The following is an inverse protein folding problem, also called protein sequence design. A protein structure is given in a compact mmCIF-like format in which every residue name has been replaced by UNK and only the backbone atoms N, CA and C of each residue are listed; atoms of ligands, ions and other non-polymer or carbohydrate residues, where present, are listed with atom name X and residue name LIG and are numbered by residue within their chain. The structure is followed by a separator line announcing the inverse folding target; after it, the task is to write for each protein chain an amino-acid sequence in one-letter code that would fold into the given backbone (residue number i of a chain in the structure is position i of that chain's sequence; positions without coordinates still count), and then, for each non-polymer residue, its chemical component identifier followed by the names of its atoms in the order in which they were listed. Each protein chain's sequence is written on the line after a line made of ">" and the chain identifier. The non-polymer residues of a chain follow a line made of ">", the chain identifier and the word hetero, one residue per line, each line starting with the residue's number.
data_IF_012380536073
#
_entry.id   IF_012380536073
#
_cell.length_a   1.000
_cell.length_b   1.000
_cell.length_c   1.000
_cell.angle_alpha   90.00
_cell.angle_beta   90.00
_cell.angle_gamma   90.00
#
_symmetry.space_group_name_H-M   'P 1'
#
loop_
_entity.id
_entity.type
_entity.pdbx_description
1 polymer ?
#
# COMPACT_ATOMS: atom_id res chain seq x y z
N UNK A 1 12.32 10.07 -17.80
CA UNK A 1 12.32 8.89 -17.44
C UNK A 1 13.04 8.27 -16.53
N UNK A 2 12.09 8.43 -15.57
CA UNK A 2 12.40 8.09 -13.83
C UNK A 2 11.69 6.88 -13.83
N UNK A 3 12.99 6.17 -13.20
CA UNK A 3 12.64 4.51 -13.63
C UNK A 3 11.60 4.32 -11.95
N UNK A 4 10.45 4.06 -12.36
CA UNK A 4 9.41 3.29 -11.17
C UNK A 4 10.41 2.35 -10.42
N UNK A 5 10.23 2.30 -9.48
CA UNK A 5 10.88 1.45 -8.47
C UNK A 5 10.40 -0.06 -8.44
N UNK A 6 11.19 -0.43 -8.81
CA UNK A 6 10.56 -1.86 -8.81
C UNK A 6 10.66 -2.62 -7.89
N UNK A 7 9.02 -3.53 -7.71
CA UNK A 7 8.71 -4.71 -7.16
C UNK A 7 9.36 -4.95 -6.15
N UNK A 8 8.91 -5.21 -4.91
CA UNK A 8 10.60 -5.48 -3.77
C UNK A 8 11.22 -6.68 -3.88
N UNK A 9 10.40 -7.92 -4.98
CA UNK A 9 11.05 -9.20 -4.67
C UNK A 9 11.80 -9.51 -6.00
N UNK A 10 11.66 -8.42 -7.08
CA UNK A 10 12.70 -8.48 -8.48
C UNK A 10 13.99 -7.78 -8.40
N UNK A 11 13.95 -6.45 -6.99
CA UNK A 11 15.13 -6.21 -6.84
C UNK A 11 16.38 -6.74 -5.97
N UNK A 12 15.94 -7.81 -5.38
CA UNK A 12 17.00 -8.97 -4.23
C UNK A 12 17.82 -9.70 -5.46
N UNK A 13 17.21 -10.24 -6.37
CA UNK A 13 17.74 -10.89 -7.34
C UNK A 13 18.79 -10.38 -8.32
N UNK A 14 19.06 -8.89 -8.48
CA UNK A 14 20.06 -8.72 -9.62
C UNK A 14 20.93 -7.68 -8.75
N UNK A 15 21.06 -7.84 -7.34
CA UNK A 15 22.21 -7.35 -6.62
C UNK A 15 23.47 -8.72 -6.32
N UNK A 16 22.26 -9.70 -6.37
CA UNK A 16 22.86 -10.78 -6.04
C UNK A 16 24.59 -11.43 -6.99
N UNK A 17 24.27 -11.09 -8.26
CA UNK A 17 25.10 -11.25 -9.44
C UNK A 17 26.09 -10.02 -9.28
N UNK A 18 26.32 -9.57 -9.02
CA UNK A 18 27.52 -8.43 -8.78
C UNK A 18 28.36 -8.58 -7.65
N UNK A 19 28.72 -9.28 -7.37
CA UNK A 19 29.48 -9.57 -5.91
C UNK A 19 30.66 -10.55 -6.42
N UNK A 20 30.56 -11.47 -7.57
CA UNK A 20 31.34 -12.57 -7.47
C UNK A 20 32.77 -12.40 -8.46
N UNK A 21 32.82 -10.69 -8.46
CA UNK A 21 34.28 -11.02 -9.77
C UNK A 21 34.85 -9.68 -8.98
N UNK A 22 35.95 -9.74 -7.96
CA UNK A 22 37.58 -9.12 -7.96
C UNK A 22 37.81 -9.52 -6.67
N UNK A 23 38.77 -10.43 -6.58
CA UNK A 23 39.99 -10.53 -5.53
C UNK A 23 40.94 -10.37 -6.47
N UNK A 24 42.18 -9.23 -5.66
CA UNK A 24 42.98 -10.22 -4.99
C UNK A 24 43.86 -8.70 -4.87
N UNK A 25 45.10 -8.16 -3.81
CA UNK A 25 45.99 -8.58 -3.78
C UNK A 25 46.32 -7.57 -2.57
N UNK A 26 47.31 -8.03 -1.44
CA UNK A 26 48.61 -7.46 -0.22
C UNK A 26 48.24 -7.04 1.06
N UNK A 27 48.52 -7.97 1.84
CA UNK A 27 48.57 -8.11 2.95
C UNK A 27 49.81 -7.61 3.33
N UNK A 28 50.46 -7.34 4.16
CA UNK A 28 51.63 -7.18 5.63
C UNK A 28 51.16 -7.01 6.86
N UNK A 29 50.77 -8.66 7.54
CA UNK A 29 51.34 -8.67 9.00
C UNK A 29 51.76 -7.86 9.98
N UNK A 30 51.06 -8.25 11.49
CA UNK A 30 51.29 -8.23 12.94
C UNK A 30 50.74 -6.91 13.64
N UNK A 31 49.89 -7.78 14.68
CA UNK A 31 50.21 -7.37 15.93
C UNK A 31 48.65 -7.69 16.92
N UNK A 32 48.80 -8.93 17.55
CA UNK A 32 48.29 -9.36 18.15
C UNK A 32 47.05 -8.70 19.42
N UNK A 33 46.33 -8.90 19.90
CA UNK A 33 44.85 -8.52 20.96
C UNK A 33 44.01 -8.87 20.96
N UNK A 34 43.10 -9.10 22.15
CA UNK A 34 41.95 -9.98 21.85
C UNK A 34 40.75 -9.51 21.29
N UNK A 35 39.95 -10.58 20.68
CA UNK A 35 38.10 -10.18 20.89
C UNK A 35 37.28 -9.20 20.94
N UNK A 36 37.66 -8.37 20.46
CA UNK A 36 36.69 -7.22 19.97
C UNK A 36 35.10 -8.18 19.87
N UNK A 37 34.21 -8.56 20.67
CA UNK A 37 32.70 -8.61 19.81
C UNK A 37 32.33 -7.23 19.16
N UNK A 38 31.73 -7.65 17.91
CA UNK A 38 31.21 -6.95 16.91
C UNK A 38 30.48 -6.20 17.88
N UNK A 39 31.09 -4.76 18.22
CA UNK A 39 29.80 -4.00 18.80
C UNK A 39 29.41 -3.29 17.66
N UNK A 40 28.36 -3.82 17.08
CA UNK A 40 27.38 -3.09 15.75
C UNK A 40 27.15 -1.39 16.07
N UNK A 41 27.79 -0.57 15.76
CA UNK A 41 27.42 0.80 15.71
C UNK A 41 26.65 1.46 14.84
N UNK A 42 25.49 1.50 15.34
CA UNK A 42 24.51 2.10 14.35
C UNK A 42 24.07 3.57 15.17
N UNK A 43 24.64 4.76 13.64
CA UNK A 43 24.53 6.34 13.98
C UNK A 43 22.63 6.58 13.72
N UNK A 44 22.29 7.13 14.86
CA UNK A 44 21.23 7.17 15.28
C UNK A 44 20.59 8.90 14.28
N UNK A 45 19.53 9.20 13.95
CA UNK A 45 19.45 10.33 14.07
C UNK A 45 18.92 11.13 14.98
N UNK A 46 19.04 10.94 15.75
CA UNK A 46 18.67 12.16 17.20
C UNK A 46 19.61 11.50 18.39
N UNK A 47 20.28 13.12 19.10
CA UNK A 47 21.21 12.29 19.96
C UNK A 47 19.86 12.05 21.15
N UNK A 48 20.40 11.13 21.25
CA UNK A 48 19.71 10.49 22.70
C UNK A 48 20.22 10.32 23.99
N UNK A 49 20.44 9.82 25.10
CA UNK A 49 20.43 10.28 26.49
C UNK A 49 21.04 8.18 26.57
N UNK A 50 22.67 7.60 26.44
CA UNK A 50 23.08 6.70 26.52
C UNK A 50 22.08 5.98 27.28
N UNK A 51 21.72 6.68 28.57
CA UNK A 51 20.99 5.88 30.00
C UNK A 51 19.39 5.46 29.63
N UNK A 52 18.64 6.21 28.99
CA UNK A 52 17.51 6.02 28.49
C UNK A 52 17.07 4.68 27.41
N UNK A 53 17.36 3.50 27.41
CA UNK A 53 16.89 2.61 26.78
C UNK A 53 15.64 2.47 26.37
N UNK A 54 14.69 3.68 26.16
CA UNK A 54 13.24 2.99 25.36
C UNK A 54 13.46 4.25 24.68
N UNK A 55 13.91 5.30 25.20
CA UNK A 55 14.38 6.97 24.41
C UNK A 55 15.35 6.01 22.81
N UNK A 56 16.23 5.03 23.21
CA UNK A 56 16.93 4.86 22.29
C UNK A 56 16.64 3.54 21.11
N UNK A 57 15.27 3.05 21.94
CA UNK A 57 14.36 2.42 20.96
C UNK A 57 13.69 3.12 20.28
N UNK A 58 13.16 4.02 20.48
CA UNK A 58 12.31 4.76 19.83
C UNK A 58 13.15 5.58 18.65
N UNK A 59 14.43 6.14 18.69
CA UNK A 59 15.32 6.85 18.14
C UNK A 59 15.75 5.63 16.89
N UNK A 60 15.92 4.33 17.06
CA UNK A 60 16.40 3.41 16.63
C UNK A 60 15.64 2.50 15.56
N UNK A 61 14.08 2.63 16.11
CA UNK A 61 13.18 2.01 15.31
C UNK A 61 12.55 3.32 13.84
N UNK A 62 12.65 4.64 15.32
CA UNK A 62 12.31 5.98 14.01
C UNK A 62 13.34 6.56 12.72
N UNK A 63 14.60 5.60 13.36
CA UNK A 63 15.55 5.91 12.07
C UNK A 63 15.86 4.61 10.88
N UNK A 64 14.84 3.33 11.44
CA UNK A 64 14.23 2.31 10.31
C UNK A 64 12.97 3.13 9.58
N UNK A 65 12.25 3.46 10.10
CA UNK A 65 11.11 3.57 9.91
C UNK A 65 10.95 4.82 8.57
N UNK A 66 12.20 5.85 8.93
CA UNK A 66 12.55 7.00 8.20
C UNK A 66 13.24 6.53 6.62
N UNK A 67 14.09 5.52 7.04
CA UNK A 67 14.78 5.22 5.75
C UNK A 67 14.28 4.18 5.26
N UNK A 68 14.46 4.07 4.16
CA UNK A 68 13.77 2.84 3.04
C UNK A 68 12.99 1.40 3.30
N UNK A 69 13.50 1.34 4.54
CA UNK A 69 13.12 0.41 5.62
C UNK A 69 13.57 -1.31 4.77
N UNK A 70 15.00 -0.72 4.28
CA UNK A 70 15.59 -2.27 3.49
C UNK A 70 16.84 -2.54 4.01
N UNK A 71 17.17 -1.99 5.33
CA UNK A 71 18.48 -2.77 6.20
C UNK A 71 17.72 -3.76 7.06
N UNK A 72 18.12 -4.94 6.74
CA UNK A 72 18.21 -6.24 7.39
C UNK A 72 18.88 -5.75 8.89
N UNK A 73 19.91 -4.91 8.86
CA UNK A 73 20.53 -5.09 9.82
C UNK A 73 20.51 -4.08 10.88
N UNK A 74 19.21 -2.75 10.49
CA UNK A 74 18.47 -1.64 11.47
C UNK A 74 17.88 -2.49 12.09
N UNK A 75 17.06 -3.49 11.41
CA UNK A 75 15.22 -3.78 12.20
C UNK A 75 15.83 -5.15 13.23
N UNK A 76 17.21 -5.87 12.54
CA UNK A 76 17.50 -6.70 13.92
C UNK A 76 18.62 -5.74 14.90
N UNK A 77 18.86 -4.64 14.69
CA UNK A 77 18.96 -3.95 16.12
C UNK A 77 18.03 -3.43 16.85
N UNK A 78 17.07 -3.09 16.54
CA UNK A 78 15.83 -2.88 17.12
C UNK A 78 15.45 -3.86 17.88
N UNK A 79 15.44 -5.03 17.08
CA UNK A 79 14.82 -6.52 18.14
C UNK A 79 15.86 -6.56 19.13
N UNK A 80 16.86 -7.00 18.67
CA UNK A 80 18.04 -7.15 19.94
C UNK A 80 18.21 -6.35 21.07
N UNK A 81 17.49 -4.32 21.01
CA UNK A 81 17.80 -3.48 21.95
C UNK A 81 15.94 -4.16 22.78
N UNK A 82 14.97 -4.18 21.82
CA UNK A 82 13.93 -5.40 22.43
C UNK A 82 14.22 -5.86 23.70
N UNK A 83 14.87 -7.11 23.28
CA UNK A 83 15.70 -8.38 23.71
C UNK A 83 16.11 -7.91 25.53
N UNK A 84 17.09 -6.73 24.85
CA UNK A 84 18.02 -5.85 26.29
C UNK A 84 17.13 -5.87 26.97
N UNK A 85 16.05 -4.67 26.40
CA UNK A 85 15.10 -4.06 27.66
C UNK A 85 14.61 -5.55 28.26
N UNK A 86 14.07 -6.37 27.94
CA UNK A 86 13.11 -7.24 28.59
C UNK A 86 13.70 -8.06 29.57
N UNK A 87 15.49 -8.47 28.83
CA UNK A 87 16.50 -9.16 29.83
C UNK A 87 16.66 -8.86 31.34
N UNK A 88 16.59 -7.54 30.91
CA UNK A 88 16.79 -6.37 32.13
C UNK A 88 15.93 -5.49 32.71
N UNK A 89 14.49 -6.17 32.57
CA UNK A 89 13.34 -5.50 32.83
C UNK A 89 13.25 -6.25 34.39
N UNK A 90 13.16 -5.90 35.55
CA UNK A 90 12.87 -6.43 36.65
C UNK A 90 11.40 -6.35 36.93
N UNK A 91 10.62 -7.10 37.32
CA UNK A 91 9.18 -7.42 37.05
C UNK A 91 8.26 -6.89 37.64
N UNK A 92 8.96 -5.02 38.31
CA UNK A 92 8.33 -4.13 38.79
C UNK A 92 8.06 -3.27 37.69
N UNK A 93 9.08 -3.26 36.87
CA UNK A 93 9.43 -1.87 35.84
C UNK A 93 8.24 -1.96 34.95
N UNK A 94 7.70 -1.02 34.76
CA UNK A 94 6.68 -0.63 33.55
C UNK A 94 7.20 -0.33 32.17
N UNK A 95 6.77 -1.65 31.62
CA UNK A 95 7.39 -1.27 30.48
C UNK A 95 6.13 -0.67 29.45
N UNK A 96 6.31 0.41 28.61
CA UNK A 96 5.17 1.25 28.11
C UNK A 96 4.70 0.23 26.78
N UNK A 97 3.29 0.70 26.51
CA UNK A 97 3.01 0.14 25.46
C UNK A 97 3.87 0.31 23.56
N UNK A 98 3.80 1.04 23.21
CA UNK A 98 4.51 1.74 22.35
C UNK A 98 5.91 0.31 22.08
N UNK A 99 6.33 0.16 23.37
CA UNK A 99 7.52 -1.05 23.50
C UNK A 99 7.13 -2.30 22.99
N UNK A 100 5.90 -3.03 23.30
CA UNK A 100 4.96 -3.94 22.71
C UNK A 100 5.21 -4.08 20.74
N UNK A 101 4.27 -2.29 20.68
CA UNK A 101 4.05 -2.19 19.25
C UNK A 101 5.28 -2.33 18.40
N UNK A 102 6.71 -1.45 18.88
CA UNK A 102 8.16 -1.47 18.08
C UNK A 102 8.46 -2.43 18.19
N UNK A 103 8.34 -3.60 19.05
CA UNK A 103 8.72 -5.12 18.94
C UNK A 103 8.02 -5.80 17.98
N UNK A 104 6.28 -6.19 17.87
CA UNK A 104 5.73 -6.83 17.03
C UNK A 104 6.20 -6.08 15.61
N UNK A 105 5.72 -4.96 15.31
CA UNK A 105 6.32 -4.85 14.40
C UNK A 105 8.09 -4.80 13.40
N UNK A 106 8.92 -4.97 14.67
CA UNK A 106 9.96 -5.42 13.75
C UNK A 106 10.29 -6.41 13.44
N UNK A 107 9.76 -7.08 14.17
CA UNK A 107 9.64 -9.13 13.90
C UNK A 107 8.48 -8.90 12.46
N UNK A 108 7.81 -7.97 12.26
CA UNK A 108 6.72 -8.42 10.87
C UNK A 108 7.52 -7.61 10.09
N UNK A 109 8.72 -6.56 10.05
CA UNK A 109 9.32 -5.85 9.06
C UNK A 109 10.35 -7.40 8.71
N UNK A 110 11.03 -7.86 9.40
CA UNK A 110 12.10 -8.41 9.64
C UNK A 110 11.77 -10.07 8.67
N UNK A 111 10.23 -10.41 8.97
CA UNK A 111 9.58 -11.55 7.93
C UNK A 111 9.65 -11.53 6.32
N UNK A 112 9.61 -10.03 5.69
CA UNK A 112 9.93 -9.73 5.00
C UNK A 112 11.28 -9.74 3.94
N UNK A 113 12.67 -10.01 4.85
CA UNK A 113 13.37 -10.73 4.25
C UNK A 113 14.10 -11.80 4.10
N UNK A 114 12.80 -12.97 4.65
CA UNK A 114 12.71 -14.17 4.84
C UNK A 114 11.84 -14.94 4.39
N UNK A 115 11.57 -14.31 3.08
CA UNK A 115 10.06 -14.87 2.37
C UNK A 115 10.60 -16.36 1.60
N UNK A 116 12.05 -16.61 1.60
CA UNK A 116 12.21 -17.98 0.57
C UNK A 116 11.86 -18.92 1.80
N UNK A 117 12.03 -18.77 3.48
CA UNK A 117 11.88 -19.46 3.85
C UNK A 117 10.65 -19.28 5.00
N UNK A 118 9.58 -20.33 4.69
CA UNK A 118 8.51 -20.62 4.68
C UNK A 118 8.47 -20.94 6.96
N UNK A 119 9.07 -21.40 7.49
CA UNK A 119 9.33 -22.20 8.55
C UNK A 119 10.02 -20.44 9.49
N UNK A 120 10.74 -20.25 8.90
CA UNK A 120 10.88 -19.07 9.87
C UNK A 120 10.32 -17.61 9.47
N UNK A 121 9.31 -17.63 8.42
CA UNK A 121 8.42 -16.49 8.14
C UNK A 121 7.40 -16.58 9.39
N UNK A 122 6.77 -18.24 9.44
CA UNK A 122 6.11 -18.54 10.67
C UNK A 122 6.31 -17.73 11.49
N UNK A 123 7.49 -18.50 11.90
CA UNK A 123 8.21 -18.04 13.46
C UNK A 123 8.15 -16.66 13.64
N UNK A 124 8.53 -15.63 12.85
CA UNK A 124 8.64 -14.46 13.50
C UNK A 124 7.24 -13.46 13.12
N UNK A 125 6.23 -14.10 12.19
CA UNK A 125 4.46 -13.70 12.87
C UNK A 125 3.99 -14.34 13.80
N UNK A 126 4.14 -15.63 14.68
CA UNK A 126 4.11 -15.89 15.76
C UNK A 126 4.45 -15.04 16.84
N UNK A 127 6.15 -15.09 17.02
CA UNK A 127 6.97 -14.18 17.67
C UNK A 127 6.07 -13.05 17.51
N UNK A 128 5.66 -12.02 16.59
CA UNK A 128 5.35 -10.73 16.29
C UNK A 128 3.85 -10.83 17.11
N UNK A 129 3.27 -11.68 16.88
CA UNK A 129 1.90 -12.04 17.26
C UNK A 129 1.79 -11.76 18.98
N UNK A 130 2.72 -12.99 19.36
CA UNK A 130 3.12 -13.11 20.70
C UNK A 130 3.41 -11.53 21.75
N UNK A 131 4.14 -10.98 20.62
CA UNK A 131 4.64 -9.79 21.48
C UNK A 131 3.49 -8.87 21.62
N UNK A 132 2.43 -8.85 20.79
CA UNK A 132 1.09 -8.09 20.63
C UNK A 132 0.23 -8.14 21.73
N UNK A 133 0.41 -9.49 22.09
CA UNK A 133 -0.86 -10.20 22.60
C UNK A 133 -0.21 -10.15 24.30
N UNK A 134 1.13 -10.01 24.61
CA UNK A 134 1.76 -9.56 25.67
C UNK A 134 1.56 -8.12 25.95
N UNK A 135 1.06 -7.36 25.04
CA UNK A 135 0.52 -5.80 24.74
C UNK A 135 -0.49 -5.59 25.54
N UNK A 136 -1.31 -6.39 24.70
CA UNK A 136 -2.79 -5.91 25.26
C UNK A 136 -3.29 -6.60 26.10
N UNK A 137 -2.75 -7.84 26.53
CA UNK A 137 -2.96 -8.22 27.77
C UNK A 137 -2.61 -7.42 29.28
N UNK A 138 -1.63 -6.50 29.11
CA UNK A 138 -1.58 -5.25 30.13
C UNK A 138 -2.18 -3.81 29.47
N UNK A 139 -2.41 -3.67 28.04
CA UNK A 139 -2.86 -2.64 28.23
C UNK A 139 -3.82 -2.73 27.05
N UNK A 140 -5.19 -3.27 27.74
CA UNK A 140 -6.35 -3.85 27.52
C UNK A 140 -6.82 -2.96 25.90
N UNK A 141 -7.52 -3.27 24.91
CA UNK A 141 -7.89 -1.84 23.93
C UNK A 141 -7.43 -0.67 23.70
N UNK A 142 -5.83 -1.17 23.85
CA UNK A 142 -4.88 -0.10 23.19
C UNK A 142 -5.00 0.27 21.85
N UNK A 143 -5.02 1.47 21.22
CA UNK A 143 -5.63 1.37 19.73
C UNK A 143 -4.67 1.08 19.06
N UNK A 144 -3.02 1.79 19.60
CA UNK A 144 -1.79 0.99 18.66
C UNK A 144 -1.25 -0.22 18.67
N UNK A 145 -1.98 -0.74 19.76
CA UNK A 145 -1.86 -2.54 19.35
C UNK A 145 -2.42 -2.99 18.60
N UNK A 146 -3.81 -2.43 18.69
CA UNK A 146 -4.72 -3.51 17.70
C UNK A 146 -4.31 -2.54 16.50
N UNK A 147 -3.95 -1.41 15.65
CA UNK A 147 -3.48 -1.47 14.71
C UNK A 147 -2.65 -2.32 14.58
N UNK A 148 -1.26 -2.24 15.03
CA UNK A 148 -0.28 -3.18 15.03
C UNK A 148 -0.58 -4.84 14.64
N UNK A 149 -1.60 -5.39 15.61
CA UNK A 149 -2.04 -6.62 15.50
C UNK A 149 -2.85 -6.72 13.95
N UNK A 150 -3.71 -5.88 13.68
CA UNK A 150 -4.21 -5.99 11.85
C UNK A 150 -2.93 -6.18 11.56
N UNK A 151 -2.53 -4.83 11.50
CA UNK A 151 -0.82 -5.16 10.41
C UNK A 151 -0.29 -6.13 9.71
N UNK A 152 0.10 -6.79 11.37
CA UNK A 152 1.05 -8.08 11.45
C UNK A 152 -0.23 -9.20 10.63
N UNK A 153 -1.36 -9.46 11.07
CA UNK A 153 -2.33 -10.74 10.85
C UNK A 153 -2.49 -10.34 9.18
N UNK A 154 -2.67 -9.37 8.23
CA UNK A 154 -2.42 -8.73 7.35
C UNK A 154 -1.21 -9.29 6.30
N UNK A 155 0.04 -9.00 6.96
CA UNK A 155 0.89 -9.47 6.43
C UNK A 155 1.27 -10.76 6.35
N UNK A 156 0.73 -11.66 7.67
CA UNK A 156 0.83 -12.66 7.67
C UNK A 156 -0.20 -13.53 6.74
N UNK A 157 -1.40 -13.40 6.35
CA UNK A 157 -1.93 -13.80 5.57
C UNK A 157 -1.18 -13.81 4.00
N UNK A 158 -0.78 -12.60 3.69
CA UNK A 158 -0.08 -12.24 2.12
C UNK A 158 1.24 -13.25 2.14
N UNK A 159 1.75 -13.33 2.97
CA UNK A 159 3.32 -13.69 2.54
C UNK A 159 3.49 -15.22 3.16
N UNK A 160 2.45 -15.92 4.13
CA UNK A 160 2.80 -17.22 4.37
C UNK A 160 1.31 -17.81 3.99
N UNK A 161 0.18 -17.24 3.72
CA UNK A 161 -0.87 -17.92 3.05
C UNK A 161 -1.32 -17.77 1.38
N UNK A 162 -0.88 -16.44 1.18
CA UNK A 162 -1.43 -16.41 -0.39
C UNK A 162 -0.21 -16.58 -1.37
N UNK A 163 0.94 -15.81 -0.88
CA UNK A 163 2.39 -15.79 -1.93
C UNK A 163 2.09 -17.38 -2.01
N UNK A 164 1.97 -18.54 -1.57
CA UNK A 164 2.57 -20.03 -1.81
C UNK A 164 1.97 -20.45 -2.36
N UNK A 165 0.84 -19.93 -3.32
CA UNK A 165 -0.05 -20.59 -3.99
C UNK A 165 -0.07 -20.57 -5.35
N UNK A 166 -0.52 -21.51 -6.18
CA UNK A 166 -0.55 -21.80 -7.11
C UNK A 166 -1.88 -21.44 -8.37
N UNK A 167 -1.75 -21.41 -9.44
CA UNK A 167 -3.54 -21.94 -10.01
C UNK A 167 -3.84 -23.25 -9.92
N UNK A 168 -2.80 -24.11 -9.41
CA UNK A 168 -3.68 -25.69 -9.21
C UNK A 168 -4.22 -26.02 -7.61
N UNK A 169 -3.84 -24.52 -6.62
CA UNK A 169 -4.10 -24.62 -5.45
C UNK A 169 -5.47 -25.21 -4.84
N UNK A 170 -6.09 -25.89 -3.82
CA UNK A 170 -7.37 -26.07 -3.20
C UNK A 170 -7.20 -25.93 -2.13
N UNK A 171 -8.55 -25.23 -1.88
CA UNK A 171 -8.94 -24.71 -0.47
C UNK A 171 -9.64 -26.93 0.26
N UNK A 172 -8.13 -26.58 1.22
CA UNK A 172 -8.31 -27.92 2.53
C UNK A 172 -9.34 -27.68 2.86
N UNK A 173 -10.57 -28.79 3.30
CA UNK A 173 -11.93 -28.70 4.34
C UNK A 173 -11.61 -28.47 5.35
N UNK A 174 -10.03 -28.77 6.13
CA UNK A 174 -9.74 -28.75 7.36
C UNK A 174 -8.80 -27.49 7.88
N UNK A 175 -8.85 -26.71 6.87
CA UNK A 175 -7.77 -25.09 6.86
C UNK A 175 -8.90 -24.11 6.57
N UNK A 176 -8.60 -23.31 7.43
CA UNK A 176 -9.41 -21.75 7.78
C UNK A 176 -9.43 -21.26 6.73
N UNK A 177 -10.66 -20.53 6.57
CA UNK A 177 -10.77 -20.15 4.62
C UNK A 177 -10.07 -19.05 4.70
N UNK A 178 -9.02 -18.49 3.64
CA UNK A 178 -8.57 -17.52 3.51
C UNK A 178 -9.61 -15.94 3.67
N UNK A 179 -10.63 -16.00 2.85
CA UNK A 179 -11.70 -15.19 3.31
C UNK A 179 -12.35 -14.59 4.85
N UNK A 180 -12.03 -15.92 5.68
CA UNK A 180 -12.42 -15.44 7.27
C UNK A 180 -10.75 -14.91 8.18
N UNK A 181 -9.91 -15.27 7.70
CA UNK A 181 -8.44 -14.93 7.88
C UNK A 181 -8.36 -13.76 7.51
N UNK A 182 -8.63 -12.85 6.75
CA UNK A 182 -8.76 -11.59 6.40
C UNK A 182 -10.25 -10.41 7.19
N UNK A 183 -11.50 -10.76 7.07
CA UNK A 183 -12.49 -10.72 8.22
C UNK A 183 -12.21 -10.62 9.47
N UNK A 184 -11.35 -11.40 9.94
CA UNK A 184 -10.86 -11.68 11.53
C UNK A 184 -9.98 -10.44 11.59
N UNK A 185 -8.84 -10.14 10.44
CA UNK A 185 -8.24 -9.00 10.37
C UNK A 185 -8.70 -7.41 10.43
N UNK A 186 -9.73 -7.65 9.25
CA UNK A 186 -10.18 -6.30 9.24
C UNK A 186 -10.85 -5.92 10.62
N UNK A 187 -11.58 -6.95 11.31
CA UNK A 187 -12.22 -6.58 12.53
C UNK A 187 -11.78 -5.89 13.62
N UNK A 188 -9.85 -6.42 13.44
CA UNK A 188 -8.96 -6.19 15.01
C UNK A 188 -8.84 -4.33 14.34
N UNK A 189 -8.71 -3.90 12.85
CA UNK A 189 -8.65 -2.83 12.62
C UNK A 189 -9.68 -1.95 13.20
N UNK A 190 -11.19 -2.08 12.80
CA UNK A 190 -12.83 -1.82 13.00
C UNK A 190 -12.51 -1.63 14.20
N UNK A 191 -12.04 -2.61 15.44
CA UNK A 191 -11.88 -1.93 16.80
C UNK A 191 -10.88 -0.75 17.69
N UNK A 192 -10.19 -0.37 16.62
CA UNK A 192 -9.27 -0.05 16.68
C UNK A 192 -9.55 1.35 16.45
N UNK A 193 -10.44 1.31 15.12
CA UNK A 193 -10.88 3.07 14.59
C UNK A 193 -12.30 3.30 16.07
N UNK A 194 -12.99 2.13 15.97
CA UNK A 194 -14.10 2.45 16.76
C UNK A 194 -13.60 3.33 18.06
N UNK A 195 -12.78 2.84 18.67
CA UNK A 195 -11.78 3.08 19.96
C UNK A 195 -11.43 4.36 19.62
N UNK A 196 -10.61 4.73 18.71
CA UNK A 196 -10.35 6.12 18.13
C UNK A 196 -10.70 7.03 18.04
N UNK A 197 -12.13 6.60 17.61
CA UNK A 197 -13.28 7.57 17.50
C UNK A 197 -13.57 8.18 19.26
N UNK A 198 -14.08 6.76 19.72
CA UNK A 198 -14.84 7.37 21.23
C UNK A 198 -13.55 8.04 21.87
N UNK A 199 -12.39 7.43 21.80
CA UNK A 199 -11.48 8.56 22.82
C UNK A 199 -10.72 9.84 22.17
N UNK A 200 -11.37 9.69 21.04
CA UNK A 200 -10.53 10.94 20.09
C UNK A 200 -9.47 11.40 20.06
N UNK A 201 -8.63 10.57 19.87
CA UNK A 201 -6.66 9.68 19.21
C UNK A 201 -6.96 9.86 17.87
N UNK A 202 -7.04 10.41 16.98
CA UNK A 202 -6.54 11.02 16.31
C UNK A 202 -5.06 11.19 15.33
N UNK A 203 -4.36 11.72 16.41
CA UNK A 203 -2.98 11.57 16.59
C UNK A 203 -2.36 10.02 16.00
N UNK A 204 -3.02 8.97 15.94
CA UNK A 204 -2.67 7.77 15.22
C UNK A 204 -2.83 7.42 13.98
N UNK A 205 -3.74 8.15 13.27
CA UNK A 205 -4.14 8.14 11.80
C UNK A 205 -2.69 8.74 11.49
N UNK A 206 -1.57 8.18 10.89
CA UNK A 206 -0.43 9.03 10.45
C UNK A 206 0.27 8.28 9.32
N UNK A 207 1.38 8.65 8.44
CA UNK A 207 1.99 7.64 7.29
C UNK A 207 1.98 6.12 8.46
N UNK A 208 2.67 6.14 9.21
CA UNK A 208 3.21 4.87 9.33
C UNK A 208 1.74 3.66 9.59
N UNK A 209 0.52 4.22 9.81
CA UNK A 209 -0.84 3.23 9.79
C UNK A 209 -1.79 3.68 9.34
N UNK A 210 -1.08 4.59 7.65
CA UNK A 210 -1.64 4.08 6.33
C UNK A 210 -1.37 3.08 5.95
N UNK A 211 0.31 2.49 5.91
CA UNK A 211 0.51 1.11 6.13
C UNK A 211 -0.60 -0.02 5.98
N UNK A 212 -1.29 0.18 6.81
CA UNK A 212 -2.64 -1.10 7.14
C UNK A 212 -2.87 -0.81 5.82
N UNK A 213 -3.72 0.21 5.55
CA UNK A 213 -5.11 0.47 4.14
C UNK A 213 -3.89 -0.21 3.03
N UNK A 214 -2.75 0.34 2.62
CA UNK A 214 -1.90 0.15 1.55
C UNK A 214 -1.73 -1.52 1.48
N UNK A 215 -1.45 -2.09 2.70
CA UNK A 215 -1.24 -3.24 2.79
C UNK A 215 -2.31 -4.44 2.34
N UNK A 216 -3.56 -3.93 2.39
CA UNK A 216 -4.67 -4.81 2.06
C UNK A 216 -4.67 -4.22 0.74
N UNK A 217 -4.43 -3.08 0.56
CA UNK A 217 -4.70 -2.76 -1.56
C UNK A 217 -3.51 -3.44 -2.11
N UNK A 218 -2.42 -3.62 -1.59
CA UNK A 218 -1.39 -4.57 -2.06
C UNK A 218 -1.92 -6.43 -2.29
N UNK A 219 -2.82 -6.57 -1.11
CA UNK A 219 -3.14 -8.05 -1.04
C UNK A 219 -4.63 -8.06 -2.24
N UNK A 220 -4.83 -7.20 -2.19
CA UNK A 220 -6.58 -7.36 -2.93
C UNK A 220 -5.63 -7.58 -4.88
N UNK A 221 -4.73 -6.09 -5.07
CA UNK A 221 -4.27 -6.24 -6.32
C UNK A 221 -3.99 -7.45 -6.54
N UNK A 222 -2.95 -8.21 -5.61
CA UNK A 222 -2.38 -9.31 -5.75
C UNK A 222 -3.33 -10.60 -5.97
N UNK A 223 -4.89 -10.47 -5.44
CA UNK A 223 -5.61 -11.46 -5.67
C UNK A 223 -6.47 -11.05 -6.86
N UNK A 224 -6.30 -9.77 -7.37
CA UNK A 224 -7.51 -9.63 -8.60
C UNK A 224 -6.02 -9.94 -9.82
N UNK A 225 -5.06 -10.21 -10.05
CA UNK A 225 -3.70 -10.11 -10.59
C UNK A 225 -3.62 -11.84 -10.69
N UNK A 226 -3.81 -12.43 -9.81
CA UNK A 226 -3.40 -13.74 -9.25
C UNK A 226 -3.45 -14.30 -10.47
N UNK A 227 -1.99 -14.89 -11.32
CA UNK A 227 -1.38 -15.85 -12.05
C UNK A 227 -1.63 -15.28 -13.66
N UNK A 228 -2.32 -13.89 -14.11
CA UNK A 228 -1.93 -13.18 -15.26
C UNK A 228 -0.20 -12.79 -14.89
N UNK A 229 0.22 -13.05 -15.71
CA UNK A 229 1.31 -12.91 -16.28
C UNK A 229 2.18 -11.56 -16.47
N UNK A 230 1.66 -10.58 -15.80
CA UNK A 230 1.98 -9.04 -15.95
C UNK A 230 3.42 -9.24 -15.83
N UNK A 231 3.90 -9.13 -17.18
CA UNK A 231 5.22 -8.73 -17.17
C UNK A 231 5.36 -7.00 -17.45
N UNK A 232 5.91 -6.52 -15.58
CA UNK A 232 6.33 -5.37 -15.73
C UNK A 232 7.39 -5.33 -17.05
N UNK A 233 7.31 -4.12 -18.04
CA UNK A 233 8.08 -3.86 -18.89
C UNK A 233 8.05 -4.40 -20.18
N UNK A 234 6.38 -4.09 -20.70
CA UNK A 234 5.93 -3.79 -21.98
C UNK A 234 6.56 -2.93 -22.79
N UNK A 235 7.65 -3.15 -23.51
CA UNK A 235 7.92 -2.24 -24.48
C UNK A 235 6.40 -1.36 -24.79
N UNK A 236 6.68 -0.01 -25.48
CA UNK A 236 5.49 0.56 -25.56
C UNK A 236 5.07 0.10 -27.50
N UNK A 237 5.80 -1.38 -28.28
CA UNK A 237 5.77 -1.23 -28.92
C UNK A 237 4.89 -2.89 -29.42
N UNK A 238 4.51 -2.92 -28.54
CA UNK A 238 3.85 -4.63 -28.23
C UNK A 238 1.96 -3.82 -28.63
N UNK A 239 1.47 -5.01 -29.90
CA UNK A 239 -0.14 -4.62 -30.49
C UNK A 239 -0.78 -4.78 -29.22
N UNK A 240 -1.92 -4.28 -29.06
CA UNK A 240 -3.38 -4.29 -28.18
C UNK A 240 -4.20 -5.08 -28.50
N UNK A 241 -3.70 -5.97 -29.08
CA UNK A 241 -4.36 -7.45 -29.62
C UNK A 241 -3.73 -8.58 -28.79
N UNK A 242 -2.75 -8.37 -27.95
CA UNK A 242 -1.97 -8.97 -27.05
C UNK A 242 -2.46 -9.17 -25.44
N UNK A 243 -3.88 -8.44 -25.31
CA UNK A 243 -4.15 -8.58 -24.17
C UNK A 243 -4.40 -9.85 -23.40
N UNK A 244 -3.39 -10.59 -22.35
CA UNK A 244 -3.46 -11.58 -21.34
C UNK A 244 -4.69 -12.10 -21.31
N UNK A 245 -5.21 -13.25 -21.87
CA UNK A 245 -5.85 -13.90 -21.50
C UNK A 245 -6.10 -14.01 -19.49
N UNK A 246 -7.91 -13.84 -19.49
CA UNK A 246 -8.19 -13.53 -18.27
C UNK A 246 -8.02 -14.92 -17.13
N UNK A 247 -7.55 -15.29 -16.33
CA UNK A 247 -6.84 -16.43 -15.81
C UNK A 247 -7.99 -16.41 -14.78
N UNK A 248 -8.81 -17.74 -15.61
CA UNK A 248 -10.25 -18.40 -14.53
C UNK A 248 -9.81 -19.02 -13.45
N UNK A 249 -9.75 -18.72 -12.51
CA UNK A 249 -9.43 -19.71 -11.33
C UNK A 249 -10.70 -20.74 -10.76
N UNK A 250 -10.51 -21.79 -10.51
CA UNK A 250 -10.87 -23.23 -10.24
C UNK A 250 -11.97 -22.65 -9.07
N UNK A 251 -13.28 -22.81 -8.69
CA UNK A 251 -14.28 -22.74 -8.16
C UNK A 251 -13.93 -23.01 -6.78
N UNK A 252 -12.99 -23.86 -6.67
CA UNK A 252 -12.05 -24.70 -5.16
C UNK A 252 -11.30 -24.00 -4.68
N UNK A 253 -10.64 -22.78 -5.89
CA UNK A 253 -9.31 -22.18 -5.41
C UNK A 253 -9.43 -20.96 -4.18
N UNK A 254 -8.67 -21.36 -3.27
CA UNK A 254 -8.51 -20.67 -2.24
C UNK A 254 -9.01 -18.91 -2.26
N UNK A 255 -8.92 -18.41 -3.33
CA UNK A 255 -8.65 -16.62 -3.35
C UNK A 255 -9.93 -16.35 -3.82
N UNK A 256 -10.94 -17.50 -4.58
CA UNK A 256 -11.96 -16.96 -5.41
C UNK A 256 -12.92 -16.85 -4.25
N UNK A 257 -13.29 -16.33 -2.87
CA UNK A 257 -13.96 -16.35 -1.78
C UNK A 257 -13.36 -14.55 -2.00
N UNK A 258 -12.60 -14.29 -2.27
CA UNK A 258 -11.61 -12.82 -2.10
C UNK A 258 -12.09 -12.14 -3.30
N UNK A 259 -11.04 -12.82 -4.31
CA UNK A 259 -11.41 -12.18 -5.46
C UNK A 259 -12.66 -12.18 -6.31
N UNK A 260 -14.00 -12.38 -6.06
CA UNK A 260 -14.95 -12.72 -6.55
C UNK A 260 -16.03 -12.12 -5.54
N UNK A 261 -15.42 -11.06 -4.82
CA UNK A 261 -16.17 -10.23 -3.83
C UNK A 261 -16.17 -9.11 -3.22
N UNK A 262 -16.57 -7.97 -4.00
CA UNK A 262 -16.58 -6.63 -3.92
C UNK A 262 -16.29 -5.91 -2.20
N UNK A 263 -17.11 -6.88 -1.42
CA UNK A 263 -16.65 -6.38 -0.06
C UNK A 263 -15.57 -5.74 0.40
N UNK A 264 -14.64 -6.46 0.16
CA UNK A 264 -12.82 -5.96 0.37
C UNK A 264 -12.75 -4.40 -0.20
N UNK A 265 -13.25 -4.23 -1.32
CA UNK A 265 -12.56 -3.14 -2.08
C UNK A 265 -13.40 -1.55 -1.35
N UNK A 266 -14.50 -2.01 -1.03
CA UNK A 266 -16.07 -1.44 -0.49
C UNK A 266 -15.38 -1.27 0.66
N UNK A 267 -14.80 -2.20 1.71
CA UNK A 267 -14.50 -2.27 3.16
C UNK A 267 -13.32 -0.89 2.78
N UNK A 268 -11.97 -1.57 2.05
CA UNK A 268 -10.81 -0.67 1.82
C UNK A 268 -11.17 0.99 1.63
N UNK A 269 -12.53 1.52 0.75
CA UNK A 269 -12.81 2.31 0.45
C UNK A 269 -13.58 3.41 1.66
N UNK A 270 -14.30 2.65 2.44
CA UNK A 270 -15.16 3.08 3.24
C UNK A 270 -13.91 3.43 4.38
N UNK A 271 -13.70 2.77 5.10
CA UNK A 271 -12.21 2.60 5.81
C UNK A 271 -10.84 3.84 5.23
N UNK A 272 -11.01 4.25 4.22
CA UNK A 272 -10.16 5.04 3.82
C UNK A 272 -10.56 6.24 4.07
N UNK A 273 -11.91 6.29 3.58
CA UNK A 273 -12.55 7.95 3.60
C UNK A 273 -12.64 8.10 5.58
N UNK A 274 -12.80 6.99 6.54
CA UNK A 274 -12.76 7.00 7.83
C UNK A 274 -11.34 7.93 8.27
N UNK A 275 -10.51 7.11 7.94
CA UNK A 275 -8.88 7.44 8.22
C UNK A 275 -8.59 8.99 7.21
N UNK A 276 -9.26 9.39 6.17
CA UNK A 276 -9.07 10.79 5.59
C UNK A 276 -10.06 11.66 6.89
N UNK A 277 -11.10 11.35 7.31
CA UNK A 277 -11.76 12.32 8.28
C UNK A 277 -11.13 12.49 9.31
N UNK A 278 -10.09 11.40 9.58
CA UNK A 278 -9.74 11.31 11.33
C UNK A 278 -7.69 12.48 11.16
N UNK A 279 -7.66 12.30 9.72
CA UNK A 279 -6.69 13.08 9.33
C UNK A 279 -6.95 14.47 9.37
N UNK A 280 -8.11 14.56 9.38
CA UNK A 280 -8.58 16.42 8.76
C UNK A 280 -9.07 16.78 10.25
N UNK A 281 -9.84 16.03 11.26
CA UNK A 281 -10.22 16.40 12.81
C UNK A 281 -8.57 16.14 13.47
N UNK A 282 -7.76 15.89 12.90
CA UNK A 282 -6.14 15.91 13.47
C UNK A 282 -5.52 16.99 13.18
N UNK A 283 -5.08 16.96 11.85
CA UNK A 283 -5.04 18.34 11.12
C UNK A 283 -5.75 20.04 11.78
N UNK A 284 -6.61 19.76 12.27
CA UNK A 284 -7.82 20.74 12.68
C UNK A 284 -7.31 20.83 14.88
N UNK A 285 -6.32 19.93 15.25
CA UNK A 285 -5.85 20.10 16.65
C UNK A 285 -5.02 20.66 16.63
N UNK A 286 -3.76 19.95 15.43
CA UNK A 286 -2.36 20.44 15.59
C UNK A 286 -1.84 20.99 14.72
N UNK A 287 -1.72 22.57 15.12
CA UNK A 287 -1.57 23.31 13.73
C UNK A 287 0.07 23.24 13.56
N UNK A 288 0.58 22.08 14.43
CA UNK A 288 2.09 22.26 14.51
C UNK A 288 2.53 21.71 13.45
N UNK A 289 1.93 20.58 13.19
CA UNK A 289 2.32 19.40 12.02
C UNK A 289 1.82 19.66 10.76
N UNK A 290 1.36 20.82 10.41
CA UNK A 290 0.35 20.90 9.45
C UNK A 290 0.42 20.46 8.04
N UNK A 291 2.32 20.81 7.69
CA UNK A 291 2.64 20.54 6.72
C UNK A 291 3.02 18.77 6.41
N UNK A 292 3.38 18.49 7.47
CA UNK A 292 3.54 16.50 7.26
C UNK A 292 1.58 16.00 6.94
N UNK A 293 0.76 16.51 7.53
CA UNK A 293 -0.67 15.97 7.80
C UNK A 293 -0.86 16.37 6.15
N UNK A 294 -0.66 18.03 5.75
CA UNK A 294 -1.19 18.05 4.29
C UNK A 294 -0.63 17.02 3.54
N UNK A 295 0.87 16.88 3.62
CA UNK A 295 1.20 15.44 2.59
C UNK A 295 0.12 14.26 2.28
N UNK A 296 0.23 13.88 3.52
CA UNK A 296 -0.33 12.75 4.05
C UNK A 296 -2.02 12.66 3.26
N UNK A 297 -3.01 13.68 4.22
CA UNK A 297 -3.98 13.89 3.29
C UNK A 297 -4.07 14.08 1.85
N UNK A 298 -2.90 14.57 1.11
CA UNK A 298 -3.22 14.51 -0.28
C UNK A 298 -2.76 13.43 -0.66
N UNK A 299 -1.82 12.47 -0.44
CA UNK A 299 -1.77 10.77 -0.85
C UNK A 299 -3.25 9.99 -0.52
N UNK A 300 -3.86 10.42 0.43
CA UNK A 300 -5.08 9.92 0.90
C UNK A 300 -5.75 10.19 -0.30
N UNK A 301 -6.12 11.17 -0.25
CA UNK A 301 -7.18 11.76 -1.52
C UNK A 301 -6.84 11.26 -3.17
N UNK A 302 -5.43 11.12 -3.16
CA UNK A 302 -4.73 10.55 -4.57
C UNK A 302 -5.42 9.01 -4.75
N UNK A 303 -4.85 8.05 -3.75
CA UNK A 303 -5.60 6.91 -3.29
C UNK A 303 -7.05 6.56 -3.86
N UNK A 304 -7.88 7.77 -3.22
CA UNK A 304 -8.91 7.49 -2.86
C UNK A 304 -9.73 7.23 -4.70
N UNK A 305 -9.15 9.18 -4.84
CA UNK A 305 -9.37 9.18 -6.36
C UNK A 305 -8.83 8.15 -7.53
N UNK A 306 -8.21 7.62 -7.49
CA UNK A 306 -7.47 6.24 -7.69
C UNK A 306 -8.31 5.06 -7.68
N UNK A 307 -8.89 4.98 -6.52
CA UNK A 307 -10.14 3.71 -6.37
C UNK A 307 -11.29 3.89 -7.05
N UNK A 308 -11.56 5.08 -7.39
CA UNK A 308 -13.47 5.18 -8.34
C UNK A 308 -12.70 5.04 -9.51
N UNK A 309 -11.48 6.01 -9.76
CA UNK A 309 -10.82 5.35 -11.08
C UNK A 309 -11.14 3.77 -11.52
N UNK A 310 -10.68 3.42 -11.02
CA UNK A 310 -10.73 1.49 -10.99
C UNK A 310 -12.29 1.12 -11.02
N UNK A 311 -13.19 1.60 -10.32
CA UNK A 311 -14.14 0.97 -10.23
C UNK A 311 -14.97 1.47 -11.32
N UNK A 312 -14.93 2.71 -11.97
CA UNK A 312 -15.57 3.12 -13.10
C UNK A 312 -15.21 2.78 -14.65
N UNK A 313 -13.92 1.73 -14.67
CA UNK A 313 -13.26 1.18 -15.71
C UNK A 313 -14.74 0.31 -16.42
N UNK A 314 -15.04 -1.04 -15.45
CA UNK A 314 -15.99 -1.62 -16.00
C UNK A 314 -17.54 -0.88 -16.73
N UNK A 315 -18.08 -0.39 -16.12
CA UNK A 315 -18.67 0.53 -16.14
C UNK A 315 -18.53 1.25 -17.62
N UNK A 316 -17.65 2.02 -17.95
CA UNK A 316 -17.36 2.57 -18.80
C UNK A 316 -16.75 2.22 -19.98
N UNK A 317 -16.72 0.69 -19.70
CA UNK A 317 -16.56 -0.56 -20.49
C UNK A 317 -17.76 -0.58 -21.58
N UNK A 318 -18.46 -1.10 -20.16
CA UNK A 318 -19.95 -1.34 -21.01
C UNK A 318 -20.75 -0.51 -21.90
N UNK A 319 -20.84 0.79 -21.08
CA UNK A 319 -20.94 1.81 -21.72
C UNK A 319 -20.64 1.68 -23.43
N UNK A 320 -19.07 2.32 -23.36
CA UNK A 320 -18.38 2.13 -24.76
C UNK A 320 -18.60 0.92 -25.37
N UNK A 321 -18.81 -0.25 -25.31
CA UNK A 321 -19.34 -1.62 -25.96
C UNK A 321 -20.25 -1.59 -26.66
N UNK A 322 -21.65 -0.98 -25.27
CA UNK A 322 -22.57 -1.11 -25.77
C UNK A 322 -23.05 -0.18 -26.73
N UNK A 323 -22.34 1.23 -26.92
CA UNK A 323 -22.36 2.44 -27.17
C UNK A 323 -22.20 2.67 -28.71
N UNK A 324 -20.78 2.35 -29.21
CA UNK A 324 -19.97 2.04 -30.10
C UNK A 324 -19.31 0.87 -30.86
N UNK A 325 -19.31 -0.04 -30.14
CA UNK A 325 -19.07 -1.51 -30.53
C UNK A 325 -20.24 -2.12 -31.69
N UNK A 326 -19.66 -2.69 -32.41
CA UNK A 326 -20.52 -3.48 -33.61
C UNK A 326 -20.76 -4.40 -33.61
N UNK A 327 -20.04 -5.31 -32.53
CA UNK A 327 -20.13 -6.70 -32.14
C UNK A 327 -21.63 -6.72 -30.57
N UNK A 328 -21.45 -5.58 -30.28
CA UNK A 328 -22.63 -5.55 -29.03
C UNK A 328 -23.87 -5.01 -30.06
N UNK A 329 -24.12 -4.72 -30.68
CA UNK A 329 -25.31 -3.40 -30.99
C UNK A 329 -26.56 -4.06 -31.06
N UNK A 330 -26.45 -5.40 -30.94
CA UNK A 330 -27.80 -6.09 -30.97
C UNK A 330 -28.01 -6.28 -29.06
N UNK A 331 -27.15 -6.25 -28.45
CA UNK A 331 -27.26 -6.31 -26.92
C UNK A 331 -28.06 -5.33 -25.95
N UNK A 332 -28.74 -5.62 -25.28
CA UNK A 332 -29.91 -4.57 -24.67
C UNK A 332 -28.58 -4.14 -23.00
N UNK A 333 -27.90 -5.12 -22.91
CA UNK A 333 -27.13 -5.52 -21.61
C UNK A 333 -25.74 -5.95 -21.64
N UNK A 334 -25.03 -5.48 -20.92
CA UNK A 334 -23.56 -6.01 -20.29
C UNK A 334 -23.15 -6.08 -19.28
N UNK A 335 -22.44 -7.11 -18.58
CA UNK A 335 -22.14 -7.18 -17.16
C UNK A 335 -23.64 -6.95 -16.33
N UNK A 336 -24.83 -6.94 -16.41
CA UNK A 336 -26.28 -6.86 -16.25
C UNK A 336 -26.30 -4.83 -16.12
N UNK A 337 -25.91 -4.42 -16.95
CA UNK A 337 -25.79 -2.67 -16.94
C UNK A 337 -25.88 -2.46 -18.48
N UNK A 338 -27.36 -1.76 -18.37
CA UNK A 338 -27.86 -1.15 -19.70
C UNK A 338 -27.00 -0.09 -19.99
N UNK A 339 -26.85 0.41 -21.20
CA UNK A 339 -25.88 1.49 -21.68
C UNK A 339 -26.39 2.67 -20.58
N UNK A 340 -26.96 2.91 -20.71
CA UNK A 340 -27.61 3.87 -19.87
C UNK A 340 -27.29 3.81 -18.04
N UNK A 341 -27.25 2.72 -17.65
CA UNK A 341 -27.06 3.09 -16.19
C UNK A 341 -25.57 2.75 -15.88
N UNK A 342 -24.88 2.42 -17.03
CA UNK A 342 -23.66 1.88 -17.11
C UNK A 342 -22.27 3.49 -17.47
N UNK A 343 -23.50 4.74 -18.08
CA UNK A 343 -23.05 5.57 -18.60
C UNK A 343 -23.18 6.49 -17.48
N UNK A 344 -24.33 6.51 -16.43
CA UNK A 344 -25.00 7.39 -14.75
C UNK A 344 -23.68 6.62 -14.08
N UNK A 345 -23.56 5.24 -14.02
CA UNK A 345 -22.58 4.87 -13.42
C UNK A 345 -21.21 5.22 -12.70
N UNK A 346 -20.59 5.44 -14.80
CA UNK A 346 -19.18 5.76 -14.64
C UNK A 346 -19.28 7.20 -14.45
N UNK A 347 -20.00 8.13 -14.89
CA UNK A 347 -20.04 9.22 -14.40
C UNK A 347 -20.07 9.97 -13.02
N UNK A 348 -20.76 9.43 -12.33
CA UNK A 348 -20.91 9.47 -11.01
C UNK A 348 -19.67 9.07 -10.18
N UNK A 349 -19.09 7.82 -10.52
CA UNK A 349 -17.70 7.44 -10.24
C UNK A 349 -16.47 8.11 -10.46
N UNK A 350 -16.61 8.81 -12.14
CA UNK A 350 -15.14 9.71 -12.12
C UNK A 350 -15.46 10.89 -12.12
N UNK A 351 -17.01 11.52 -11.87
CA UNK A 351 -17.19 12.53 -10.81
C UNK A 351 -16.69 12.73 -9.25
N UNK A 352 -16.65 11.38 -8.68
CA UNK A 352 -16.36 11.24 -7.27
C UNK A 352 -14.76 11.16 -7.38
N UNK A 353 -14.16 10.82 -8.73
CA UNK A 353 -12.29 10.48 -8.30
C UNK A 353 -11.66 12.11 -9.06
N UNK A 354 -12.81 12.70 -9.26
CA UNK A 354 -11.66 14.08 -9.57
C UNK A 354 -12.37 15.09 -8.83
N UNK A 355 -13.12 15.05 -7.80
CA UNK A 355 -13.26 15.89 -6.51
C UNK A 355 -12.40 15.13 -5.50
N UNK A 356 -11.38 13.83 -5.90
CA UNK A 356 -10.29 13.69 -4.90
C UNK A 356 -9.22 14.09 -4.77
N UNK A 357 -8.97 13.40 -6.56
CA UNK A 357 -7.86 14.37 -7.42
C UNK A 357 -7.54 15.88 -7.61
N UNK A 358 -8.45 16.72 -7.43
CA UNK A 358 -8.84 18.03 -6.89
C UNK A 358 -8.00 18.29 -5.77
N UNK A 359 -8.49 17.08 -4.75
CA UNK A 359 -7.47 17.68 -3.33
C UNK A 359 -6.27 17.40 -3.14
N UNK A 360 -6.20 16.33 -4.10
CA UNK A 360 -4.11 15.51 -3.88
C UNK A 360 -3.65 16.42 -4.99
N UNK A 361 -4.31 18.02 -5.82
CA UNK A 361 -3.29 18.43 -6.34
C UNK A 361 -2.08 19.14 -5.53
N UNK A 362 -0.60 18.86 -5.85
CA UNK A 362 0.32 19.57 -5.74
C UNK A 362 0.84 20.30 -6.69
N UNK A 363 0.89 21.24 -6.31
CA UNK A 363 1.93 22.67 -7.06
C UNK A 363 3.25 22.51 -7.83
N UNK A 364 3.52 21.98 -6.86
CA UNK A 364 4.95 21.58 -7.01
C UNK A 364 4.80 19.98 -7.88
N UNK A 365 4.56 18.87 -8.54
CA UNK A 365 3.85 18.15 -8.70
C UNK A 365 2.90 17.94 -9.90
N UNK A 366 3.86 18.66 -11.31
CA UNK A 366 2.77 18.51 -12.58
C UNK A 366 2.31 16.86 -12.66
N UNK A 367 2.34 15.51 -12.34
CA UNK A 367 1.88 14.75 -12.39
C UNK A 367 0.53 14.46 -11.61
N UNK A 368 0.45 15.27 -10.52
CA UNK A 368 -0.64 15.27 -10.26
C UNK A 368 -2.09 16.17 -10.78
N UNK A 369 -1.91 16.86 -11.99
CA UNK A 369 -2.38 17.87 -12.67
C UNK A 369 -2.97 16.89 -13.60
N UNK A 370 -2.00 15.93 -14.56
CA UNK A 370 -2.10 15.47 -15.47
C UNK A 370 -3.41 14.25 -15.03
N UNK A 371 -2.91 13.42 -13.82
CA UNK A 371 -4.33 12.79 -13.01
C UNK A 371 -5.56 13.14 -13.21
N UNK A 372 -5.72 14.55 -13.30
CA UNK A 372 -7.15 15.30 -13.15
C UNK A 372 -7.32 15.83 -14.46
N UNK A 373 -6.61 15.88 -15.26
CA UNK A 373 -7.17 16.04 -16.66
C UNK A 373 -7.52 14.86 -17.61
N UNK A 374 -6.46 13.65 -17.42
CA UNK A 374 -7.00 12.26 -17.51
C UNK A 374 -8.44 11.96 -17.25
N UNK A 375 -8.56 12.10 -16.04
CA UNK A 375 -9.96 11.92 -15.65
C UNK A 375 -11.20 12.83 -16.15
N UNK A 376 -10.74 13.87 -16.40
CA UNK A 376 -11.83 14.94 -16.57
C UNK A 376 -11.78 14.39 -18.42
N UNK A 377 -11.35 13.76 -19.01
CA UNK A 377 -11.12 13.38 -20.70
C UNK A 377 -11.72 12.33 -20.70
N UNK A 378 -11.53 11.20 -19.40
CA UNK A 378 -12.30 9.75 -19.22
C UNK A 378 -13.85 10.36 -19.20
N UNK A 379 -14.41 11.57 -18.06
CA UNK A 379 -15.56 11.57 -17.95
C UNK A 379 -16.05 12.72 -19.13
N UNK A 380 -15.36 13.31 -20.04
CA UNK A 380 -15.77 13.45 -21.01
C UNK A 380 -16.18 12.64 -21.99
N UNK A 381 -15.40 11.68 -22.48
CA UNK A 381 -15.74 10.28 -23.42
C UNK A 381 -17.10 9.95 -22.94
N UNK A 382 -17.96 10.19 -21.90
CA UNK A 382 -19.33 9.79 -21.17
C UNK A 382 -20.59 10.41 -21.48
N UNK A 383 -19.76 11.78 -22.09
CA UNK A 383 -21.01 12.29 -22.42
C UNK A 383 -21.10 12.41 -24.19
N UNK A 384 -22.62 12.83 -24.48
CA UNK A 384 -22.69 13.07 -26.27
C UNK A 384 -21.76 13.62 -27.11
N UNK A 385 -21.11 13.19 -27.71
CA UNK A 385 -20.47 13.89 -29.02
C UNK A 385 -20.89 15.40 -29.01
N UNK A 386 -20.13 16.20 -28.81
CA UNK A 386 -20.33 17.90 -29.37
C UNK A 386 -21.14 18.49 -27.93
N UNK A 387 -21.18 18.06 -27.21
CA UNK A 387 -22.01 18.26 -25.85
C UNK A 387 -21.89 18.88 -25.23
N UNK A 388 -22.00 20.20 -24.49
CA UNK A 388 -21.36 21.42 -23.71
C UNK A 388 -21.10 20.95 -22.51
N UNK A 389 -21.40 19.82 -21.87
CA UNK A 389 -20.44 18.98 -20.77
C UNK A 389 -18.93 18.43 -21.11
N UNK A 390 -19.20 17.69 -22.58
CA UNK A 390 -18.03 17.16 -23.34
C UNK A 390 -17.04 17.99 -23.42
N UNK A 391 -17.03 19.47 -24.27
CA UNK A 391 -16.43 20.21 -24.70
C UNK A 391 -15.48 21.48 -23.45
N UNK A 392 -16.77 21.49 -22.75
CA UNK A 392 -16.15 22.02 -21.34
C UNK A 392 -15.09 21.31 -20.41
N UNK A 393 -14.84 19.89 -20.33
CA UNK A 393 -14.39 19.10 -19.98
C UNK A 393 -13.00 18.84 -20.56
N UNK A 394 -13.42 18.11 -21.91
CA UNK A 394 -11.97 18.48 -22.94
C UNK A 394 -10.98 19.35 -22.66
N UNK A 395 -11.80 20.78 -22.89
CA UNK A 395 -11.18 22.13 -22.97
C UNK A 395 -10.31 22.26 -21.57
N UNK A 396 -10.66 21.93 -20.50
CA UNK A 396 -10.37 22.58 -19.13
C UNK A 396 -9.16 21.06 -19.35
N UNK A 397 -9.53 20.27 -19.36
CA UNK A 397 -8.01 19.30 -19.47
C UNK A 397 -7.10 19.61 -20.54
N UNK A 398 -7.21 20.48 -21.68
CA UNK A 398 -6.50 20.87 -22.72
C UNK A 398 -5.49 22.16 -21.77
N UNK A 399 -6.23 23.23 -21.32
CA UNK A 399 -5.62 23.53 -20.54
C UNK A 399 -4.83 23.45 -19.30
N UNK A 400 -5.01 22.57 -18.77
CA UNK A 400 -4.17 21.80 -17.39
C UNK A 400 -2.86 21.17 -18.50
N UNK A 401 -3.14 20.28 -19.40
CA UNK A 401 -2.13 19.41 -20.43
C UNK A 401 -0.74 20.60 -20.66
N UNK A 402 -1.25 21.04 -21.31
CA UNK A 402 -0.41 22.71 -21.52
C UNK A 402 0.58 22.85 -20.82
N UNK A 403 -0.39 23.10 -19.71
CA UNK A 403 0.31 24.27 -18.62
C UNK A 403 1.43 22.80 -17.95
N UNK A 404 0.83 21.60 -17.56
CA UNK A 404 1.79 20.90 -16.92
C UNK A 404 3.05 20.49 -17.93
N UNK A 405 2.77 20.56 -19.68
CA UNK A 405 3.89 20.32 -20.80
C UNK A 405 5.02 21.10 -20.50
N UNK A 406 4.26 22.95 -20.15
CA UNK A 406 5.29 23.54 -20.27
C UNK A 406 6.35 23.65 -19.26
N UNK A 407 5.57 22.94 -18.16
CA UNK A 407 6.54 23.01 -16.60
C UNK A 407 7.79 21.71 -16.99
N UNK A 408 7.14 20.75 -17.13
CA UNK A 408 7.92 19.35 -17.60
C UNK A 408 9.00 19.24 -18.86
N UNK A 409 9.10 20.39 -19.54
CA UNK A 409 9.55 20.51 -20.80
C UNK A 409 9.13 19.67 -21.68
N UNK A 410 7.75 19.68 -21.81
CA UNK A 410 6.88 18.47 -22.99
C UNK A 410 7.04 16.77 -22.82
N UNK A 411 6.99 16.43 -21.19
CA UNK A 411 6.67 15.14 -20.82
C UNK A 411 5.73 14.80 -21.40
N UNK A 412 4.31 15.51 -21.29
CA UNK A 412 2.80 15.15 -21.50
C UNK A 412 2.50 15.27 -22.96
N UNK A 413 3.16 15.44 -24.02
CA UNK A 413 3.02 15.83 -25.21
C UNK A 413 2.12 14.64 -25.63
N UNK A 414 2.23 13.77 -25.49
CA UNK A 414 1.65 12.58 -26.51
C UNK A 414 0.30 12.71 -25.99
N UNK A 415 0.41 12.80 -24.61
CA UNK A 415 -1.37 12.67 -23.86
C UNK A 415 -2.18 14.10 -24.33
N UNK A 416 -1.35 14.85 -24.55
CA UNK A 416 -1.82 16.25 -25.41
C UNK A 416 -2.34 16.27 -26.78
N UNK A 417 -1.51 15.80 -27.57
CA UNK A 417 -1.54 15.15 -28.53
C UNK A 417 -2.53 14.21 -29.48
N UNK A 418 -3.06 13.45 -28.37
CA UNK A 418 -4.13 12.34 -29.03
C UNK A 418 -5.37 13.20 -28.00
N UNK A 419 -5.49 13.59 -26.95
CA UNK A 419 -6.98 14.35 -26.82
C UNK A 419 -7.54 15.45 -28.20
N UNK A 420 -6.27 16.20 -28.85
CA UNK A 420 -6.56 17.46 -29.98
C UNK A 420 -6.66 16.69 -31.50
N UNK A 421 -6.71 15.28 -31.28
CA UNK A 421 -6.56 14.24 -32.29
C UNK A 421 -8.40 14.26 -32.51
#
# INVERSE_FOLDING_TARGET
>A
MAKRTLGLGKAAKAKKQKIAETVESEIPEKSESPQLENELTIQLNEEVDPNDDFAQLKALYKTFTTSAKDSELVINGVIHECDRILRNAEPKDVIPDYFYIIYGLSLNELAKFHTENKEKLDEYFKAALERIEDGLAKYENNIGLLLAKSRILLNELTLVRVSPLTLESKAKEDEEKLSKLLDDALQVYEQAEDKAEESAEYELFDEDNLDLLTALDDLLDIVDNFGKDTLEGLDEDQEEDDIEDEVDLPFDHPLVSIRDDDRYNQWWRDHTHTFLENVDKHLKKNSDKKDELAHLRREICRRLGQSYLQEAELPSLVFTSLSYDDDYKDEEELHGLTSEEAQGAAQELIAQALKYLTQAEDKEEPETWVDIAEAMISLGNLYDVDSEEQESLYADAEAILNKANNVTNGKYKDVLDNLLQ
#
